data_IF_035865838486
#
_entry.id   IF_035865838486
#
_cell.length_a   1.000
_cell.length_b   1.000
_cell.length_c   1.000
_cell.angle_alpha   90.00
_cell.angle_beta   90.00
_cell.angle_gamma   90.00
#
_symmetry.space_group_name_H-M   'P 1'
#
loop_
_entity.id
_entity.type
_entity.pdbx_description
1 polymer ?
#
# COMPACT_ATOMS: atom_id res chain seq x y z
N UNK A 1 -2.04 1.22 5.17
CA UNK A 1 -1.22 -0.07 5.39
C UNK A 1 -0.85 0.29 3.24
N UNK A 2 0.52 0.34 3.53
CA UNK A 2 1.08 -0.13 1.78
C UNK A 2 0.92 -1.69 1.50
N UNK A 3 0.32 -2.27 0.07
CA UNK A 3 0.08 -3.55 -0.06
C UNK A 3 0.98 -3.28 -1.57
N UNK A 4 1.09 -4.87 -2.13
CA UNK A 4 1.63 -4.97 -3.44
C UNK A 4 0.61 -4.96 -4.31
N UNK A 5 0.83 -4.74 -5.29
CA UNK A 5 -0.46 -4.57 -6.07
C UNK A 5 -0.51 -5.59 -6.84
N UNK A 6 0.80 -6.87 -7.32
CA UNK A 6 0.53 -7.97 -7.54
C UNK A 6 -0.10 -9.30 -6.51
N UNK A 7 0.72 -9.22 -5.52
CA UNK A 7 0.54 -9.99 -4.80
C UNK A 7 -0.56 -10.17 -3.78
N UNK A 8 -1.30 -8.73 -3.32
CA UNK A 8 -1.75 -7.79 -2.31
C UNK A 8 -1.52 -8.07 -0.67
N UNK A 9 -0.05 -9.11 -0.97
CA UNK A 9 0.14 -8.63 0.62
C UNK A 9 0.49 -7.22 1.24
N UNK A 10 -0.03 -7.44 2.21
CA UNK A 10 0.64 -5.79 3.83
C UNK A 10 2.25 -5.82 3.71
N UNK A 11 2.35 -4.91 3.32
CA UNK A 11 4.29 -4.80 3.33
C UNK A 11 4.19 -3.86 5.01
N UNK A 12 4.99 -5.18 5.57
CA UNK A 12 5.58 -4.61 7.17
C UNK A 12 6.64 -4.44 6.95
N UNK A 13 7.81 -4.72 6.08
CA UNK A 13 9.17 -4.24 5.93
C UNK A 13 8.89 -3.27 5.15
N UNK A 14 9.33 -2.37 5.66
CA UNK A 14 9.91 -0.64 4.83
C UNK A 14 10.96 -0.67 5.21
N UNK A 15 12.05 -1.40 4.93
CA UNK A 15 13.64 -1.34 4.89
C UNK A 15 13.83 -0.20 3.66
N UNK A 16 14.72 1.03 4.19
CA UNK A 16 15.05 1.93 2.99
C UNK A 16 15.67 1.98 1.84
N UNK A 17 16.21 1.11 1.90
CA UNK A 17 17.12 0.26 0.62
C UNK A 17 16.52 -0.50 0.11
N UNK A 18 15.31 -0.27 -0.95
CA UNK A 18 14.55 -1.23 -2.20
C UNK A 18 13.52 -1.64 -1.55
N UNK A 19 12.83 -0.79 -1.93
CA UNK A 19 11.09 -1.19 -1.06
C UNK A 19 11.38 -2.37 -2.37
N UNK A 20 11.08 -3.58 -2.29
CA UNK A 20 10.85 -5.16 -2.64
C UNK A 20 9.86 -6.03 -2.70
N UNK A 21 8.69 -6.44 -2.91
CA UNK A 21 7.59 -7.33 -2.39
C UNK A 21 8.77 -8.84 -2.01
N UNK A 22 8.56 -9.34 -1.20
CA UNK A 22 9.37 -10.53 -0.59
C UNK A 22 9.19 -11.98 -1.75
N UNK A 23 7.60 -11.87 -1.55
CA UNK A 23 7.04 -12.90 -2.58
C UNK A 23 7.05 -12.90 -3.95
N UNK A 24 6.73 -11.44 -4.32
CA UNK A 24 6.86 -11.49 -6.07
C UNK A 24 7.78 -10.04 -6.50
N UNK A 25 8.80 -10.07 -5.93
CA UNK A 25 9.80 -9.07 -6.27
C UNK A 25 9.26 -7.43 -7.00
N UNK A 26 7.45 -7.60 -6.84
CA UNK A 26 7.04 -6.24 -7.37
C UNK A 26 8.06 -4.78 -6.65
N UNK A 27 7.75 -4.22 -7.00
CA UNK A 27 8.00 -2.60 -6.33
C UNK A 27 7.13 -1.48 -6.87
N UNK A 28 6.00 -2.24 -6.93
CA UNK A 28 4.72 -1.02 -7.24
C UNK A 28 3.72 -1.82 -5.99
N UNK A 29 3.87 -0.50 -5.48
CA UNK A 29 2.81 -0.06 -4.15
C UNK A 29 1.73 0.59 -4.31
N UNK A 30 0.05 -0.14 -3.18
CA UNK A 30 -0.86 0.82 -3.16
C UNK A 30 -1.23 1.15 -1.84
N UNK A 31 -0.79 2.74 -1.94
CA UNK A 31 -1.33 2.77 -0.57
C UNK A 31 -3.07 2.20 -0.16
N UNK A 32 -3.61 1.53 1.35
CA UNK A 32 -4.62 1.08 1.28
C UNK A 32 -5.39 2.75 1.93
N UNK A 33 -6.66 2.70 1.22
CA UNK A 33 -7.39 4.21 1.43
C UNK A 33 -8.08 3.89 3.30
N UNK A 34 -7.49 5.31 3.91
CA UNK A 34 -8.32 4.90 5.38
C UNK A 34 -9.38 5.32 5.81
N UNK A 35 -9.78 4.04 6.72
CA UNK A 35 -11.25 4.28 6.78
C UNK A 35 -11.95 5.74 6.91
N UNK A 36 -11.20 6.88 7.37
CA UNK A 36 -11.85 8.08 7.58
C UNK A 36 -12.81 8.32 6.41
N UNK A 37 -14.02 8.94 6.92
CA UNK A 37 -15.19 9.09 6.54
C UNK A 37 -14.92 10.95 5.70
N UNK A 38 -14.79 10.52 4.67
CA UNK A 38 -14.66 11.84 4.23
C UNK A 38 -15.82 12.17 4.33
N UNK A 39 -15.70 13.62 4.76
CA UNK A 39 -17.18 14.71 4.87
C UNK A 39 -17.41 15.24 3.35
N UNK A 40 -17.69 14.75 2.89
CA UNK A 40 -18.12 15.64 1.45
C UNK A 40 -19.33 16.31 1.51
N UNK A 41 -19.26 17.83 2.05
CA UNK A 41 -19.82 18.90 1.65
C UNK A 41 -20.03 18.89 0.10
N UNK A 42 -21.42 18.79 -0.17
CA UNK A 42 -21.69 18.75 -1.34
C UNK A 42 -22.09 20.51 -1.66
N UNK A 43 -21.94 20.97 -3.01
CA UNK A 43 -22.27 22.15 -3.25
C UNK A 43 -23.71 22.81 -3.46
#
# INVERSE_FOLDING_TARGET
>A
MYRCAKCNEPIRNMTAIGLQCDKCGSRIFIKERPNSKKTLKSD
#
